data_IF_645061291597
#
_entry.id   IF_645061291597
#
_cell.length_a   1.000
_cell.length_b   1.000
_cell.length_c   1.000
_cell.angle_alpha   90.00
_cell.angle_beta   90.00
_cell.angle_gamma   90.00
#
_symmetry.space_group_name_H-M   'P 1'
#
loop_
_entity.id
_entity.type
_entity.pdbx_description
1 polymer ?
#
# COMPACT_ATOMS: atom_id res chain seq x y z
N UNK A 1 -14.79 -3.06 -24.27
CA UNK A 1 -13.66 -1.92 -24.37
C UNK A 1 -13.85 -1.04 -22.94
N UNK A 2 -12.82 -0.59 -22.52
CA UNK A 2 -12.57 0.28 -21.22
C UNK A 2 -12.11 -0.98 -20.26
N UNK A 3 -11.30 -2.20 -20.46
CA UNK A 3 -11.25 -2.94 -19.65
C UNK A 3 -9.33 -2.74 -19.76
N UNK A 4 -8.66 -2.73 -18.65
CA UNK A 4 -7.40 -2.47 -18.34
C UNK A 4 -6.43 -3.58 -18.01
N UNK A 5 -5.53 -4.13 -18.30
CA UNK A 5 -5.17 -5.93 -18.03
C UNK A 5 -3.79 -5.53 -18.85
N UNK A 6 -2.92 -6.35 -18.37
CA UNK A 6 -1.07 -7.49 -18.49
C UNK A 6 -0.70 -6.19 -18.64
N UNK A 7 -0.82 -5.04 -17.45
CA UNK A 7 0.23 -4.04 -17.45
C UNK A 7 1.44 -4.25 -16.87
N UNK A 8 2.31 -3.55 -17.04
CA UNK A 8 3.74 -4.13 -16.89
C UNK A 8 4.75 -3.06 -16.37
N UNK A 9 3.85 -2.06 -16.11
CA UNK A 9 4.76 -0.45 -15.58
C UNK A 9 5.94 -0.59 -14.97
N UNK A 10 7.08 0.47 -15.00
CA UNK A 10 8.04 0.27 -13.96
C UNK A 10 8.18 1.96 -12.87
N UNK A 11 8.28 1.45 -11.99
CA UNK A 11 8.75 2.50 -10.92
C UNK A 11 9.78 3.46 -11.32
N UNK A 12 8.42 4.78 -10.85
CA UNK A 12 9.55 6.05 -11.41
C UNK A 12 9.02 6.49 -13.31
N UNK A 13 8.30 5.88 -13.74
CA UNK A 13 8.47 5.71 -15.61
C UNK A 13 6.43 5.60 -15.28
N UNK A 14 6.17 6.76 -16.57
CA UNK A 14 4.96 6.02 -17.03
C UNK A 14 4.86 5.98 -18.58
N UNK A 15 4.63 4.19 -18.25
CA UNK A 15 4.93 3.41 -19.74
C UNK A 15 3.65 2.70 -20.19
N UNK A 16 2.57 3.07 -19.42
CA UNK A 16 0.91 2.32 -19.93
C UNK A 16 0.83 3.40 -20.25
N UNK A 17 -0.20 3.53 -21.59
CA UNK A 17 -1.36 4.14 -21.93
C UNK A 17 -2.91 3.85 -21.63
N UNK A 18 -3.05 5.72 -20.72
CA UNK A 18 -4.52 5.48 -20.54
C UNK A 18 -5.14 6.38 -20.62
N UNK A 19 -5.45 6.61 -21.84
CA UNK A 19 -5.36 7.77 -22.68
C UNK A 19 -7.46 7.19 -23.14
N UNK A 20 -7.71 6.30 -23.21
CA UNK A 20 -9.13 5.81 -23.51
C UNK A 20 -10.10 5.77 -21.93
N UNK A 21 -9.42 6.36 -20.89
CA UNK A 21 -9.77 5.74 -19.33
C UNK A 21 -10.67 7.14 -19.17
N UNK A 22 -11.88 6.90 -18.49
CA UNK A 22 -12.24 8.03 -17.45
C UNK A 22 -11.33 9.11 -16.82
N UNK A 23 -11.68 10.63 -17.09
CA UNK A 23 -10.19 10.87 -16.05
C UNK A 23 -9.70 11.25 -14.61
N UNK A 24 -10.87 10.38 -13.74
CA UNK A 24 -10.75 9.99 -12.41
C UNK A 24 -10.06 8.71 -12.53
N UNK A 25 -10.36 8.14 -13.06
CA UNK A 25 -9.83 6.19 -13.52
C UNK A 25 -8.34 6.55 -13.93
N UNK A 26 -8.10 7.57 -15.37
CA UNK A 26 -6.67 7.81 -15.33
C UNK A 26 -6.04 8.07 -14.43
N UNK A 27 -6.52 9.32 -13.73
CA UNK A 27 -5.94 9.21 -12.95
C UNK A 27 -4.90 8.48 -11.54
N UNK A 28 -5.88 7.78 -10.73
CA UNK A 28 -5.40 6.51 -10.23
C UNK A 28 -4.75 5.69 -11.00
N UNK A 29 -4.92 5.37 -12.14
CA UNK A 29 -3.59 4.62 -12.99
C UNK A 29 -2.39 5.17 -12.86
N UNK A 30 -2.66 6.55 -13.62
CA UNK A 30 -1.24 6.74 -13.29
C UNK A 30 -0.45 7.15 -12.03
N UNK A 31 -1.20 7.21 -11.04
CA UNK A 31 -0.54 7.51 -9.42
C UNK A 31 0.10 5.74 -9.14
N UNK A 32 -0.68 4.93 -10.02
CA UNK A 32 -0.13 3.50 -9.67
C UNK A 32 1.01 2.82 -10.65
N UNK A 33 0.85 3.58 -11.79
CA UNK A 33 1.65 3.62 -12.82
C UNK A 33 3.21 4.02 -12.17
N UNK A 34 2.84 5.35 -11.91
CA UNK A 34 4.36 5.71 -11.25
C UNK A 34 5.38 4.78 -9.67
N UNK A 35 4.17 4.31 -8.89
CA UNK A 35 4.12 4.11 -7.82
C UNK A 35 4.43 2.67 -7.26
N UNK A 36 4.02 1.61 -8.06
CA UNK A 36 3.61 0.41 -7.92
C UNK A 36 4.30 -0.73 -9.14
N UNK A 37 4.50 0.07 -10.36
CA UNK A 37 4.75 -0.69 -11.40
C UNK A 37 3.76 -1.43 -12.15
N UNK A 38 2.35 -1.38 -11.63
CA UNK A 38 1.06 -1.90 -12.20
C UNK A 38 1.47 -3.37 -12.77
N UNK A 39 2.46 -4.01 -12.29
CA UNK A 39 2.34 -5.35 -12.50
C UNK A 39 1.00 -6.58 -12.73
N UNK A 40 1.04 -6.73 -13.84
CA UNK A 40 -0.33 -7.98 -13.48
C UNK A 40 0.01 -9.18 -12.93
N UNK A 41 0.99 -9.36 -12.68
CA UNK A 41 1.22 -11.17 -11.59
C UNK A 41 0.95 -10.52 -10.59
N UNK A 42 0.93 -9.33 -9.99
CA UNK A 42 1.09 -8.72 -8.71
C UNK A 42 -0.18 -8.14 -7.88
N UNK A 43 -1.33 -8.06 -9.12
CA UNK A 43 -2.31 -6.95 -8.94
C UNK A 43 -3.61 -8.30 -9.14
N UNK A 44 -4.12 -7.50 -8.36
CA UNK A 44 -5.93 -7.94 -8.09
C UNK A 44 -6.22 -7.68 -9.55
N UNK A 45 -7.47 -8.74 -10.20
CA UNK A 45 -8.54 -8.18 -10.99
C UNK A 45 -9.67 -8.08 -10.18
N UNK A 46 -10.43 -6.88 -11.38
CA UNK A 46 -11.89 -7.15 -10.62
C UNK A 46 -13.28 -6.58 -11.85
N UNK A 47 -14.22 -7.28 -11.53
CA UNK A 47 -14.66 -6.81 -13.30
C UNK A 47 -14.04 -7.05 -14.17
N UNK A 48 -12.78 -7.85 -14.62
CA UNK A 48 -12.29 -7.55 -15.93
C UNK A 48 -11.32 -6.56 -15.77
N UNK A 49 -10.89 -5.80 -14.97
CA UNK A 49 -9.82 -4.84 -14.84
C UNK A 49 -8.75 -5.40 -14.01
N UNK A 50 -7.57 -5.40 -14.01
CA UNK A 50 -6.57 -5.20 -13.66
C UNK A 50 -6.44 -3.63 -12.75
N UNK A 51 -6.70 -3.80 -10.78
CA UNK A 51 -6.20 -3.00 -10.05
C UNK A 51 -5.30 -2.62 -10.67
N UNK A 52 -4.98 -0.86 -10.12
CA UNK A 52 -3.89 -0.05 -10.39
C UNK A 52 -2.62 0.21 -9.66
N UNK A 53 -3.14 -1.04 -8.36
CA UNK A 53 -1.89 -0.83 -7.41
C UNK A 53 -1.70 -2.46 -7.37
N UNK A 54 -0.52 -2.99 -6.81
CA UNK A 54 -0.44 -4.00 -6.36
C UNK A 54 -0.95 -4.38 -5.20
N UNK A 55 -0.88 -6.01 -5.12
CA UNK A 55 -1.89 -6.36 -3.96
C UNK A 55 -0.93 -5.48 -2.47
N UNK A 56 -0.16 -5.88 -2.06
CA UNK A 56 0.86 -5.16 -1.29
C UNK A 56 0.23 -3.84 -0.72
N UNK A 57 0.02 -2.41 -1.93
CA UNK A 57 -0.48 -1.43 -1.50
C UNK A 57 -1.67 -1.56 -1.14
N UNK A 58 -3.14 -2.32 -1.79
CA UNK A 58 -4.18 -2.73 -1.70
C UNK A 58 -4.28 -2.93 0.28
N UNK A 59 -3.43 -3.79 0.54
CA UNK A 59 -2.64 -3.89 2.23
C UNK A 59 -2.52 -3.06 2.74
N UNK A 60 -1.84 -2.05 1.76
CA UNK A 60 -1.22 -0.81 3.05
C UNK A 60 -1.89 0.21 2.95
N UNK A 61 -2.80 0.24 2.40
CA UNK A 61 -4.03 1.55 1.84
C UNK A 61 -5.51 1.08 3.18
N UNK A 62 -5.70 -0.14 3.10
CA UNK A 62 -6.62 -1.04 4.20
C UNK A 62 -6.08 -1.09 5.53
N UNK A 63 -4.82 -1.78 5.76
CA UNK A 63 -4.46 -1.50 7.17
C UNK A 63 -4.14 0.16 7.65
N UNK A 64 -3.99 1.21 7.05
CA UNK A 64 -3.64 2.58 7.14
C UNK A 64 -5.32 3.39 7.49
N UNK A 65 -6.25 2.55 6.74
CA UNK A 65 -7.14 3.19 7.05
C UNK A 65 -8.20 2.55 8.57
N UNK A 66 -7.62 1.07 8.44
CA UNK A 66 -8.05 0.85 9.77
C UNK A 66 -7.16 0.96 11.27
N UNK A 67 -5.94 0.98 10.90
CA UNK A 67 -5.09 1.61 11.88
C UNK A 67 -5.49 3.14 12.27
N UNK A 68 -5.91 3.84 11.65
CA UNK A 68 -6.19 5.34 11.92
C UNK A 68 -7.72 5.44 12.41
N UNK A 69 -8.61 4.68 12.33
CA UNK A 69 -9.77 3.90 12.88
C UNK A 69 -9.46 3.59 14.68
N UNK A 70 -8.87 2.44 14.39
CA UNK A 70 -8.71 1.72 15.86
C UNK A 70 -7.87 2.97 16.86
N UNK A 71 -6.66 4.30 16.00
CA UNK A 71 -6.58 4.88 16.96
C UNK A 71 -6.97 6.30 17.43
N UNK A 72 -7.81 6.61 16.46
CA UNK A 72 -8.94 7.57 16.96
C UNK A 72 -9.74 7.36 17.82
N UNK A 73 -10.36 6.01 17.70
CA UNK A 73 -11.63 5.55 18.34
C UNK A 73 -11.04 4.88 20.00
N UNK A 74 -10.39 3.76 19.74
CA UNK A 74 -9.33 3.40 21.33
C UNK A 74 -8.40 4.08 22.20
N UNK A 75 -8.07 4.72 20.83
CA UNK A 75 -6.44 5.77 21.65
C UNK A 75 -5.65 4.80 22.30
N UNK A 76 -5.10 4.11 21.77
CA UNK A 76 -3.93 3.25 22.14
C UNK A 76 -3.05 3.91 22.78
N UNK A 77 -2.51 3.28 24.15
CA UNK A 77 -1.22 3.42 24.60
C UNK A 77 0.19 3.06 23.64
N UNK A 78 1.12 4.65 23.29
CA UNK A 78 2.38 4.38 22.04
C UNK A 78 3.22 3.34 22.93
N UNK A 79 3.50 2.10 21.94
CA UNK A 79 4.87 1.58 21.99
C UNK A 79 5.45 1.48 20.80
N UNK A 80 6.92 1.58 20.88
CA UNK A 80 7.74 1.31 19.91
C UNK A 80 7.61 0.00 19.54
N UNK A 81 7.51 -1.04 20.27
CA UNK A 81 7.87 -2.55 20.35
C UNK A 81 6.46 -2.83 19.12
N UNK A 82 5.67 -2.55 19.42
CA UNK A 82 4.30 -2.52 19.05
C UNK A 82 4.50 -2.87 17.41
N UNK A 83 5.08 -1.04 16.84
CA UNK A 83 5.09 -0.29 15.68
C UNK A 83 6.11 -1.42 15.12
N UNK A 84 7.28 -1.63 15.83
CA UNK A 84 8.61 -2.19 15.04
C UNK A 84 7.68 -3.83 14.81
N UNK A 85 7.57 -4.61 15.55
CA UNK A 85 6.37 -5.98 15.16
C UNK A 85 5.73 -5.59 14.26
N UNK A 86 4.74 -5.23 14.22
CA UNK A 86 3.62 -5.02 12.71
C UNK A 86 3.89 -4.50 11.77
N UNK A 87 5.72 -3.63 11.77
CA UNK A 87 6.12 -3.46 10.17
C UNK A 87 7.34 -4.68 10.03
N UNK A 88 7.73 -4.83 10.73
CA UNK A 88 8.83 -5.81 10.41
C UNK A 88 8.56 -6.88 9.13
N UNK A 89 7.14 -7.70 8.94
CA UNK A 89 7.11 -8.55 8.25
C UNK A 89 7.38 -8.01 7.03
N UNK A 90 6.45 -6.12 6.89
CA UNK A 90 6.63 -6.03 5.25
C UNK A 90 7.93 -5.60 4.94
N UNK A 91 9.15 -5.15 5.81
CA UNK A 91 10.46 -4.89 5.43
C UNK A 91 11.04 -6.43 5.47
N UNK A 92 10.29 -6.99 5.94
CA UNK A 92 11.40 -8.64 5.66
C UNK A 92 10.64 -9.42 3.94
N UNK A 93 9.71 -9.06 3.42
CA UNK A 93 8.99 -9.77 2.89
C UNK A 93 9.58 -8.62 1.47
N UNK A 94 9.65 -6.96 1.57
CA UNK A 94 10.01 -6.03 0.35
C UNK A 94 11.37 -6.55 0.11
N UNK A 95 12.21 -6.45 1.49
CA UNK A 95 13.63 -6.54 0.92
C UNK A 95 13.99 -8.16 0.75
N UNK A 96 13.47 -8.67 0.63
CA UNK A 96 13.89 -10.03 0.34
C UNK A 96 13.78 -10.29 -1.22
N UNK A 97 12.38 -9.70 -1.48
CA UNK A 97 12.13 -9.19 -3.14
C UNK A 97 13.30 -8.88 -3.34
N UNK A 98 13.93 -7.86 -3.27
CA UNK A 98 15.20 -6.88 -3.44
C UNK A 98 16.07 -7.29 -3.94
N UNK A 99 16.90 -8.17 -2.10
CA UNK A 99 17.79 -9.07 -2.64
C UNK A 99 18.02 -10.37 -2.70
N UNK A 100 17.22 -10.82 -3.01
CA UNK A 100 17.03 -12.38 -3.42
C UNK A 100 15.74 -12.76 -4.75
N UNK A 101 15.99 -14.05 -5.66
CA UNK A 101 14.97 -14.34 -6.23
C UNK A 101 13.45 -15.23 -5.58
N UNK A 102 13.46 -13.97 -4.37
CA UNK A 102 11.86 -14.68 -4.01
C UNK A 102 11.22 -13.61 -4.46
N UNK A 103 10.13 -14.51 -4.76
CA UNK A 103 8.69 -13.75 -5.18
C UNK A 103 7.50 -14.28 -4.12
N UNK A 104 6.83 -13.05 -3.90
CA UNK A 104 5.72 -12.86 -2.77
C UNK A 104 4.70 -13.32 -3.29
N UNK A 105 3.68 -13.81 -2.47
CA UNK A 105 2.34 -13.88 -3.24
C UNK A 105 1.13 -13.28 -2.63
N UNK A 106 0.30 -12.87 -3.48
CA UNK A 106 -0.26 -11.59 -3.36
C UNK A 106 -0.90 -11.79 -2.18
N UNK A 107 -1.50 -13.11 -1.67
CA UNK A 107 -1.43 -13.31 -0.14
C UNK A 107 -0.73 -12.76 1.10
N UNK A 108 0.60 -12.91 1.26
CA UNK A 108 1.65 -13.00 1.75
C UNK A 108 1.74 -10.93 1.77
N UNK A 109 1.75 -10.65 0.44
CA UNK A 109 1.43 -8.84 0.15
C UNK A 109 0.56 -8.62 0.46
N UNK A 110 -0.64 -9.05 0.80
CA UNK A 110 -1.89 -8.25 1.24
C UNK A 110 -1.35 -8.28 2.98
N UNK A 111 -1.32 -9.41 3.75
CA UNK A 111 -0.92 -9.60 4.98
C UNK A 111 0.12 -8.71 5.91
N UNK A 112 1.11 -9.11 4.55
CA UNK A 112 2.12 -7.67 5.10
C UNK A 112 2.06 -6.12 5.40
N UNK A 113 0.97 -5.71 3.65
CA UNK A 113 1.19 -4.59 3.60
C UNK A 113 -0.24 -4.29 4.92
N UNK A 114 -1.02 -5.38 5.27
CA UNK A 114 -2.22 -4.80 6.10
C UNK A 114 -1.60 -3.98 7.20
N UNK A 115 -0.18 -5.60 8.05
CA UNK A 115 0.50 -5.39 9.36
C UNK A 115 1.19 -3.58 8.94
N UNK A 116 1.96 -3.28 8.03
CA UNK A 116 2.74 -2.53 8.21
C UNK A 116 2.10 -1.07 7.92
N UNK A 117 0.34 -1.02 7.20
CA UNK A 117 -0.49 0.28 7.22
C UNK A 117 -0.76 0.63 8.52
N UNK A 118 -1.01 -0.25 9.67
CA UNK A 118 -1.39 -0.32 10.61
C UNK A 118 -0.35 0.00 11.37
N UNK A 119 0.69 -0.18 11.43
CA UNK A 119 2.09 0.40 12.30
C UNK A 119 2.08 1.83 12.03
N UNK A 120 2.19 1.93 10.46
CA UNK A 120 1.98 3.61 9.92
C UNK A 120 1.11 4.37 10.51
N UNK A 121 0.00 3.90 10.82
CA UNK A 121 -1.29 4.51 11.41
C UNK A 121 -1.08 4.77 12.70
N UNK A 122 -0.81 3.98 13.67
CA UNK A 122 -0.29 3.80 15.56
C UNK A 122 0.71 5.09 15.48
N UNK A 123 1.61 5.14 14.38
CA UNK A 123 3.22 6.11 14.36
C UNK A 123 2.67 7.32 14.01
N UNK A 124 2.00 7.49 12.80
CA UNK A 124 1.46 9.21 12.69
C UNK A 124 0.22 9.73 13.99
N UNK A 125 -0.31 8.33 14.63
CA UNK A 125 -1.21 8.91 15.64
C UNK A 125 -0.21 9.67 16.93
N UNK A 126 0.90 8.87 16.62
CA UNK A 126 1.40 9.21 18.44
C UNK A 126 2.46 10.50 17.80
N UNK A 127 2.51 10.73 16.49
CA UNK A 127 3.20 12.30 16.09
C UNK A 127 2.24 12.75 16.24
N UNK A 128 1.41 13.11 15.83
CA UNK A 128 0.27 13.70 15.94
C UNK A 128 -0.26 14.49 17.26
N UNK A 129 -0.09 13.38 18.41
CA UNK A 129 -0.54 13.43 19.76
C UNK A 129 0.98 14.36 20.42
N UNK A 130 1.94 14.03 20.25
CA UNK A 130 3.10 14.61 20.36
C UNK A 130 3.20 15.89 20.22
N UNK A 131 2.92 16.23 18.34
CA UNK A 131 2.67 17.81 17.57
C UNK A 131 1.54 18.87 18.08
N UNK A 132 0.26 17.86 19.05
CA UNK A 132 -0.55 19.26 19.32
C UNK A 132 -0.10 19.09 20.83
N UNK A 133 0.20 18.41 21.95
CA UNK A 133 1.00 18.43 23.38
C UNK A 133 1.93 19.53 23.13
N UNK A 134 2.71 20.19 22.56
CA UNK A 134 3.74 21.30 22.42
C UNK A 134 3.00 22.50 21.87
N UNK A 135 2.00 22.52 21.74
CA UNK A 135 1.23 23.43 21.33
C UNK A 135 0.33 24.11 22.16
N UNK A 136 0.38 23.41 23.51
CA UNK A 136 -0.29 23.73 24.84
C UNK A 136 0.82 24.41 25.68
#
# INVERSE_FOLDING_TARGET
PNSVGDLSGKVGSMDNDFSSLHPLAKAVYYLGDMNCHTMAERSYELNGNQMPFCARDIGLFLGLALGMAVTLWLRPRFSWLIIILLALPIFVDGGAQILISYESTNLIRIITGILGGIATALFLGHLADVMLSIKK
#
